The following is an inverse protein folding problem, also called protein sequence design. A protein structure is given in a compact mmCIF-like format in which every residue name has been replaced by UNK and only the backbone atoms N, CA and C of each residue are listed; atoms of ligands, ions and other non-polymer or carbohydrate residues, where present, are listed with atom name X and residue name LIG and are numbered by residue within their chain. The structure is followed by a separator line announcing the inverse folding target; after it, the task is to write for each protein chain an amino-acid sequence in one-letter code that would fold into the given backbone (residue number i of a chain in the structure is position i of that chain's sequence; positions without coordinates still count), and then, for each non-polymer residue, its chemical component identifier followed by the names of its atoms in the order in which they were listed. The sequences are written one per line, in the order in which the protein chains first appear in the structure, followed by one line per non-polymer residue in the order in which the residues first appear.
data_IF_366771436448
#
_entry.id   IF_366771436448
#
_cell.length_a   1.000
_cell.length_b   1.000
_cell.length_c   1.000
_cell.angle_alpha   90.00
_cell.angle_beta   90.00
_cell.angle_gamma   90.00
#
_symmetry.space_group_name_H-M   'P 1'
#
loop_
_entity.id
_entity.type
_entity.pdbx_description
1 polymer ?
#
# COMPACT_ATOMS: atom_id res chain seq x y z
N UNK A 1 -2.77 -20.96 -11.90
CA UNK A 1 -2.94 -19.86 -12.51
C UNK A 1 -2.12 -18.82 -12.61
N UNK A 2 -2.23 -17.54 -13.50
CA UNK A 2 -1.08 -16.76 -13.80
C UNK A 2 -1.74 -15.51 -12.74
N UNK A 3 -0.50 -15.09 -12.48
CA UNK A 3 -0.95 -13.26 -12.13
C UNK A 3 -0.72 -12.47 -12.90
N UNK A 4 -1.78 -11.63 -12.81
CA UNK A 4 -2.02 -10.55 -13.90
C UNK A 4 -1.19 -9.64 -12.77
N UNK A 5 -0.67 -8.42 -14.02
CA UNK A 5 0.00 -6.97 -13.23
C UNK A 5 -0.55 -6.17 -12.37
N UNK A 6 -1.89 -6.13 -12.47
CA UNK A 6 -2.30 -5.70 -11.28
C UNK A 6 -1.96 -6.32 -10.18
N UNK A 7 -2.26 -7.70 -9.97
CA UNK A 7 -2.19 -8.43 -8.85
C UNK A 7 -0.56 -8.21 -8.40
N UNK A 8 0.19 -8.56 -9.14
CA UNK A 8 2.00 -8.43 -8.75
C UNK A 8 2.01 -6.97 -8.23
N UNK A 9 1.47 -6.37 -8.94
CA UNK A 9 2.18 -4.57 -8.41
C UNK A 9 1.29 -4.48 -7.14
N UNK A 10 -0.18 -4.81 -6.96
CA UNK A 10 -0.40 -4.91 -5.62
C UNK A 10 0.51 -5.39 -4.52
N UNK A 11 0.75 -6.73 -4.59
CA UNK A 11 1.88 -7.74 -4.38
C UNK A 11 3.20 -6.86 -3.79
N UNK A 12 3.45 -6.40 -4.64
CA UNK A 12 5.03 -5.45 -4.46
C UNK A 12 5.00 -4.45 -3.54
N UNK A 13 3.73 -3.44 -3.37
CA UNK A 13 3.44 -2.27 -2.84
C UNK A 13 3.44 -3.04 -1.42
N UNK A 14 2.48 -4.76 -0.93
CA UNK A 14 2.51 -4.65 -0.07
C UNK A 14 3.52 -5.22 0.91
N UNK A 15 4.85 -5.47 -0.08
CA UNK A 15 5.66 -5.86 0.79
C UNK A 15 6.68 -5.25 1.00
N UNK A 16 6.25 -3.87 0.58
CA UNK A 16 7.20 -2.88 1.67
C UNK A 16 5.97 -1.99 2.88
N UNK A 17 5.30 -2.51 3.16
CA UNK A 17 4.14 -2.58 4.21
C UNK A 17 4.56 -3.81 5.21
N UNK A 18 4.26 -4.89 4.53
CA UNK A 18 4.75 -6.00 5.36
C UNK A 18 5.58 -7.01 4.60
N UNK A 19 6.62 -7.79 5.12
CA UNK A 19 7.52 -8.94 4.80
C UNK A 19 6.82 -10.16 4.61
N UNK A 20 5.36 -9.80 4.98
CA UNK A 20 4.97 -11.13 4.64
C UNK A 20 3.31 -10.85 5.02
N UNK A 21 2.74 -12.25 3.92
CA UNK A 21 1.03 -11.93 3.73
C UNK A 21 0.70 -13.22 3.83
N UNK A 22 -0.75 -13.30 3.93
CA UNK A 22 -1.48 -14.72 4.25
C UNK A 22 -2.86 -13.96 2.95
N UNK A 23 -2.40 -14.55 1.87
CA UNK A 23 -3.40 -14.73 0.88
C UNK A 23 -4.83 -15.90 1.32
N UNK A 24 -5.50 -15.37 1.47
CA UNK A 24 -6.87 -16.11 1.45
C UNK A 24 -7.58 -16.26 0.01
N UNK A 25 -8.62 -17.32 -0.25
CA UNK A 25 -9.59 -17.58 -1.25
C UNK A 25 -10.30 -16.36 -1.20
N UNK A 26 -10.33 -15.74 -2.70
CA UNK A 26 -11.05 -14.74 -3.62
C UNK A 26 -10.08 -13.54 -4.05
N UNK A 27 -11.23 -12.88 -4.40
CA UNK A 27 -10.49 -11.64 -4.79
C UNK A 27 -9.72 -10.49 -4.08
N UNK A 28 -9.84 -10.55 -2.76
CA UNK A 28 -8.92 -9.72 -1.50
C UNK A 28 -8.16 -9.56 -1.46
N UNK A 29 -7.10 -9.15 -1.19
CA UNK A 29 -5.67 -9.15 -1.15
C UNK A 29 -5.56 -7.87 0.42
N UNK A 30 -5.05 -8.25 1.87
CA UNK A 30 -5.12 -7.40 2.51
C UNK A 30 -3.70 -7.61 3.49
N UNK A 31 -3.43 -6.48 3.74
CA UNK A 31 -2.31 -6.84 4.70
C UNK A 31 -1.69 -5.67 6.10
N UNK A 32 -1.20 -6.02 6.58
CA UNK A 32 -1.29 -4.85 7.82
C UNK A 32 0.61 -4.69 8.48
N UNK A 33 1.05 -3.64 8.59
CA UNK A 33 2.29 -3.38 8.88
C UNK A 33 2.60 -4.10 10.43
N UNK A 34 3.95 -4.75 10.62
CA UNK A 34 3.96 -5.42 12.20
C UNK A 34 3.75 -4.30 13.36
N UNK A 35 4.31 -3.11 13.16
CA UNK A 35 3.16 -1.96 13.91
C UNK A 35 1.97 -1.74 14.26
N UNK A 36 1.08 -2.27 13.46
CA UNK A 36 0.00 -2.37 13.22
C UNK A 36 -0.44 -0.59 13.00
N UNK A 37 0.40 0.32 12.01
CA UNK A 37 -0.09 1.78 11.93
C UNK A 37 -0.60 1.91 10.80
N UNK A 38 -0.64 0.83 9.48
CA UNK A 38 -0.32 0.77 7.93
C UNK A 38 -1.36 -0.11 8.41
N UNK A 39 -3.05 -0.36 7.69
CA UNK A 39 -3.71 -1.53 6.69
C UNK A 39 -4.22 -0.98 5.44
N UNK A 40 -4.05 -2.30 4.86
CA UNK A 40 -3.96 -1.69 3.40
C UNK A 40 -4.62 -2.76 2.58
N UNK A 41 -6.30 -3.09 1.84
CA UNK A 41 -7.01 -3.93 1.63
C UNK A 41 -7.33 -3.25 0.04
N UNK A 42 -7.28 -4.60 -0.54
CA UNK A 42 -7.48 -4.13 -1.95
C UNK A 42 -8.16 -5.23 -2.65
N UNK A 43 -9.61 -4.97 -3.51
CA UNK A 43 -10.42 -5.68 -3.85
C UNK A 43 -9.72 -5.74 -5.42
N UNK A 44 -10.44 -6.94 -6.05
CA UNK A 44 -10.15 -6.46 -8.00
C UNK A 44 -9.10 -7.65 -8.11
N UNK A 45 -7.80 -8.23 -7.36
CA UNK A 45 -7.08 -9.32 -7.78
C UNK A 45 -7.16 -10.75 -8.31
N UNK A 46 -6.20 -11.10 -8.78
CA UNK A 46 -6.61 -12.52 -8.93
C UNK A 46 -7.34 -13.07 -8.31
N UNK A 47 -8.58 -13.87 -8.41
CA UNK A 47 -9.03 -14.99 -7.88
C UNK A 47 -8.59 -16.22 -7.32
N UNK A 48 -8.07 -16.27 -5.84
CA UNK A 48 -7.43 -17.25 -5.28
C UNK A 48 -8.48 -18.23 -5.02
N UNK A 49 -7.82 -19.59 -5.33
CA UNK A 49 -8.97 -20.56 -4.81
C UNK A 49 -8.87 -21.24 -3.76
N UNK A 50 -7.25 -20.93 -2.86
CA UNK A 50 -7.11 -21.74 -1.49
C UNK A 50 -6.06 -20.55 -0.84
N UNK A 51 -6.27 -20.84 0.49
CA UNK A 51 -4.81 -20.08 1.38
C UNK A 51 -3.72 -20.16 1.47
N UNK A 52 -2.93 -18.95 1.40
CA UNK A 52 -1.35 -19.18 1.27
C UNK A 52 -0.84 -18.48 2.27
N UNK A 53 0.35 -18.94 3.14
CA UNK A 53 1.10 -18.74 3.59
C UNK A 53 2.78 -17.53 3.05
N UNK A 54 2.90 -16.93 2.99
CA UNK A 54 4.06 -16.11 2.54
C UNK A 54 4.81 -15.23 3.38
N UNK A 55 5.38 -16.02 4.09
CA UNK A 55 6.76 -15.28 4.75
C UNK A 55 7.28 -14.35 4.55
N UNK A 56 7.91 -14.73 3.07
CA UNK A 56 8.72 -13.68 2.67
C UNK A 56 8.00 -13.17 1.10
N UNK A 57 7.47 -12.28 1.18
CA UNK A 57 7.03 -11.41 0.17
C UNK A 57 7.81 -11.29 -1.03
N UNK A 58 9.04 -10.26 -0.52
CA UNK A 58 10.33 -10.13 -1.71
C UNK A 58 10.48 -11.16 -2.59
N UNK A 59 10.95 -12.32 -1.33
CA UNK A 59 11.51 -13.24 -2.37
C UNK A 59 10.76 -14.56 -3.07
N UNK A 60 9.16 -14.33 -2.51
CA UNK A 60 8.25 -15.18 -3.56
C UNK A 60 7.86 -14.16 -5.00
N UNK A 61 7.88 -13.04 -4.70
CA UNK A 61 8.32 -12.15 -5.67
C UNK A 61 9.15 -11.65 -6.90
N UNK A 62 10.39 -12.18 -6.53
CA UNK A 62 11.34 -12.48 -7.13
C UNK A 62 11.83 -13.73 -7.67
N UNK A 63 11.00 -14.68 -6.74
CA UNK A 63 11.19 -15.88 -7.78
C UNK A 63 9.72 -16.26 -8.77
N UNK A 64 9.21 -15.45 -8.43
CA UNK A 64 7.77 -15.48 -10.03
C UNK A 64 8.63 -14.61 -11.26
N UNK A 65 9.12 -13.50 -11.06
CA UNK A 65 10.48 -12.34 -11.90
C UNK A 65 11.47 -13.34 -12.29
N UNK A 66 12.00 -14.85 -11.84
CA UNK A 66 12.96 -15.48 -12.57
C UNK A 66 12.14 -16.50 -13.87
N UNK A 67 10.69 -16.36 -14.34
CA UNK A 67 9.83 -16.72 -15.07
C UNK A 67 9.08 -15.17 -15.86
N UNK A 68 8.65 -15.46 -17.19
CA UNK A 68 8.52 -14.29 -17.91
C UNK A 68 6.60 -14.61 -17.95
N UNK A 69 6.22 -15.81 -18.31
CA UNK A 69 4.91 -16.09 -17.83
C UNK A 69 4.39 -16.89 -17.01
N UNK A 70 5.22 -17.73 -16.11
CA UNK A 70 4.64 -18.55 -15.06
C UNK A 70 3.11 -18.93 -14.62
N UNK A 71 2.88 -19.95 -14.89
CA UNK A 71 1.86 -20.82 -14.43
C UNK A 71 2.19 -21.40 -12.98
N UNK A 72 1.47 -20.73 -11.67
CA UNK A 72 1.23 -20.90 -10.49
C UNK A 72 0.08 -21.87 -9.89
N UNK A 73 0.60 -23.01 -9.49
CA UNK A 73 -0.09 -24.02 -8.73
C UNK A 73 -0.27 -24.03 -7.22
N UNK A 74 -1.23 -23.93 -6.44
CA UNK A 74 -1.39 -23.35 -5.57
C UNK A 74 -1.67 -25.14 -4.30
N UNK A 75 -0.87 -25.69 -3.88
CA UNK A 75 -1.00 -26.75 -3.23
C UNK A 75 -0.58 -26.26 -1.87
N UNK A 76 -0.83 -27.23 -0.84
CA UNK A 76 -1.38 -26.98 0.80
C UNK A 76 -0.02 -26.70 1.51
N UNK A 77 1.10 -27.39 1.18
CA UNK A 77 2.05 -26.91 1.37
C UNK A 77 2.89 -26.09 0.33
N UNK A 78 2.93 -25.20 -0.42
CA UNK A 78 3.80 -25.39 -1.69
C UNK A 78 2.80 -24.40 -2.73
N UNK A 79 3.81 -23.62 -3.80
CA UNK A 79 3.16 -22.81 -4.87
C UNK A 79 4.17 -23.28 -5.44
N UNK A 80 3.82 -24.40 -6.66
CA UNK A 80 4.45 -25.07 -7.39
C UNK A 80 4.66 -23.63 -8.96
N UNK A 81 5.55 -23.29 -9.09
CA UNK A 81 5.95 -22.44 -10.37
C UNK A 81 6.59 -22.72 -11.50
N UNK A 82 5.78 -22.82 -12.49
CA UNK A 82 6.36 -23.57 -13.29
C UNK A 82 5.98 -22.60 -15.40
N UNK A 83 6.95 -23.07 -16.13
CA UNK A 83 7.01 -22.10 -17.07
C UNK A 83 7.90 -23.22 -18.07
N UNK A 84 6.98 -24.00 -19.46
CA UNK A 84 8.03 -24.57 -20.09
C UNK A 84 8.70 -25.44 -19.12
N UNK A 85 10.12 -25.92 -18.93
CA UNK A 85 10.65 -26.91 -18.42
C UNK A 85 11.37 -26.35 -16.94
N UNK A 86 10.96 -25.16 -16.98
CA UNK A 86 11.46 -24.71 -15.25
C UNK A 86 10.77 -24.72 -14.57
N UNK A 87 11.04 -25.25 -13.51
CA UNK A 87 9.85 -25.41 -12.51
C UNK A 87 10.67 -25.28 -11.18
N UNK A 88 10.06 -24.04 -10.09
CA UNK A 88 10.19 -24.10 -8.97
C UNK A 88 9.23 -24.37 -7.81
N UNK A 89 9.69 -24.87 -6.81
CA UNK A 89 8.85 -25.33 -5.56
C UNK A 89 8.73 -24.05 -4.62
N UNK A 90 8.33 -23.64 -4.04
CA UNK A 90 8.09 -22.57 -3.11
C UNK A 90 6.95 -23.06 -1.91
N UNK A 91 7.83 -23.12 -0.67
CA UNK A 91 7.41 -23.59 0.26
C UNK A 91 6.64 -22.58 1.15
N UNK A 92 5.29 -22.78 1.20
CA UNK A 92 4.42 -21.81 2.11
C UNK A 92 4.63 -22.38 3.89
N UNK A 93 4.40 -20.59 4.77
CA UNK A 93 4.40 -21.04 5.70
C UNK A 93 3.71 -21.29 6.32
N UNK A 94 3.45 -21.63 7.47
CA UNK A 94 2.14 -21.65 8.40
C UNK A 94 1.42 -19.96 8.81
N UNK A 95 0.11 -19.89 7.92
CA UNK A 95 -0.40 -18.80 8.48
C UNK A 95 -0.47 -18.37 9.39
N UNK A 96 -0.41 -18.82 10.75
CA UNK A 96 -0.75 -18.67 12.23
C UNK A 96 0.49 -18.06 12.62
N UNK A 97 1.55 -18.12 11.99
CA UNK A 97 3.16 -17.14 12.19
C UNK A 97 2.89 -15.71 11.92
N UNK A 98 1.96 -15.50 10.51
CA UNK A 98 1.87 -14.53 9.82
C UNK A 98 0.82 -13.44 10.40
N UNK A 99 1.34 -12.31 10.87
CA UNK A 99 0.20 -11.26 11.09
C UNK A 99 -0.98 -10.97 9.80
N UNK A 100 -1.60 -10.90 10.65
CA UNK A 100 -2.98 -10.77 9.32
C UNK A 100 -3.48 -9.53 10.05
N UNK A 101 -4.26 -8.30 9.15
CA UNK A 101 -5.50 -7.65 9.43
C UNK A 101 -6.94 -7.77 10.25
N UNK A 102 -7.04 -7.67 11.14
CA UNK A 102 -8.35 -8.13 11.79
C UNK A 102 -9.24 -8.57 10.85
N UNK A 103 -9.90 -9.49 11.14
CA UNK A 103 -10.84 -9.79 10.54
C UNK A 103 -12.12 -9.09 10.56
N UNK A 104 -12.84 -8.12 11.86
CA UNK A 104 -13.55 -7.05 11.87
C UNK A 104 -13.02 -6.20 11.35
N UNK A 105 -14.67 -5.79 10.40
CA UNK A 105 -14.27 -4.34 9.47
C UNK A 105 -13.80 -3.55 10.35
N UNK A 106 -12.94 -1.94 10.06
CA UNK A 106 -12.54 -1.00 11.07
C UNK A 106 -13.74 -0.19 10.44
N UNK A 107 -14.76 0.22 11.77
CA UNK A 107 -15.09 1.40 11.06
C UNK A 107 -14.84 2.39 11.44
N UNK A 108 -14.13 3.50 10.60
CA UNK A 108 -13.46 4.76 10.77
C UNK A 108 -14.76 6.18 11.58
N UNK A 109 -14.43 6.73 12.08
CA UNK A 109 -14.98 7.90 12.75
C UNK A 109 -15.62 9.11 11.47
N UNK A 110 -16.94 9.23 11.57
CA UNK A 110 -17.10 9.89 10.22
C UNK A 110 -16.28 11.39 10.36
N UNK A 111 -15.72 11.58 9.25
CA UNK A 111 -14.74 12.04 8.88
C UNK A 111 -15.22 13.85 8.48
N UNK A 112 -15.01 14.97 9.26
CA UNK A 112 -14.89 16.14 9.28
C UNK A 112 -14.56 16.82 7.95
N UNK A 113 -13.37 16.50 7.15
CA UNK A 113 -12.74 17.01 5.60
C UNK A 113 -12.32 15.70 4.92
N UNK A 114 -13.26 15.87 3.88
CA UNK A 114 -12.70 14.96 2.49
C UNK A 114 -11.98 15.69 1.50
N UNK A 115 -11.47 14.71 1.05
CA UNK A 115 -10.30 15.81 -0.19
C UNK A 115 -9.87 14.45 -1.01
N UNK A 116 -10.69 14.90 -2.33
CA UNK A 116 -9.94 14.02 -3.39
C UNK A 116 -8.89 14.63 -3.98
N UNK A 117 -7.72 14.23 -3.79
CA UNK A 117 -6.24 14.44 -4.53
C UNK A 117 -5.95 13.78 -5.60
N UNK A 118 -5.21 14.55 -6.97
CA UNK A 118 -4.29 14.08 -8.15
C UNK A 118 -3.09 13.45 -7.20
N UNK A 119 -2.85 12.26 -7.81
CA UNK A 119 -1.36 11.50 -7.85
C UNK A 119 -0.23 12.56 -8.27
N UNK A 120 -0.78 13.08 -9.06
CA UNK A 120 0.29 14.45 -9.46
C UNK A 120 0.37 15.52 -8.60
N UNK A 121 -0.32 15.84 -8.14
CA UNK A 121 -0.18 17.02 -6.85
C UNK A 121 0.19 16.48 -5.57
N UNK A 122 -0.18 15.39 -5.42
CA UNK A 122 0.66 15.10 -4.04
C UNK A 122 2.36 14.29 -4.55
N UNK A 123 2.56 14.30 -5.64
CA UNK A 123 4.04 13.98 -5.77
C UNK A 123 4.66 15.07 -6.44
N UNK A 124 4.10 16.44 -7.07
CA UNK A 124 4.31 17.46 -6.70
C UNK A 124 4.97 18.12 -5.26
N UNK A 125 4.10 17.79 -4.64
CA UNK A 125 4.51 18.62 -2.73
C UNK A 125 5.68 17.25 -2.58
N UNK A 126 5.30 16.23 -2.51
CA UNK A 126 6.64 15.46 -1.58
C UNK A 126 7.79 15.90 -2.56
N UNK A 127 7.95 16.06 -4.11
CA UNK A 127 9.35 16.55 -4.24
C UNK A 127 9.57 17.54 -4.33
N UNK A 128 9.13 18.76 -3.80
CA UNK A 128 8.74 20.10 -3.04
C UNK A 128 9.76 20.21 -1.81
N UNK A 129 9.04 18.76 -0.68
CA UNK A 129 9.32 18.89 0.38
C UNK A 129 10.95 18.46 0.19
N UNK A 130 10.95 17.21 -0.71
CA UNK A 130 12.52 17.14 -0.21
C UNK A 130 13.17 18.09 -0.93
N UNK A 131 13.32 19.15 -1.75
CA UNK A 131 14.13 19.71 -2.53
C UNK A 131 14.21 20.99 -1.70
N UNK A 132 13.47 21.44 -0.68
CA UNK A 132 13.33 22.62 0.19
C UNK A 132 13.62 22.04 1.57
N UNK A 133 14.25 20.80 1.53
CA UNK A 133 13.91 20.35 3.21
C UNK A 133 13.19 20.00 4.44
N UNK A 134 11.76 20.28 4.11
CA UNK A 134 10.90 20.51 4.62
C UNK A 134 10.10 19.30 4.86
N UNK A 135 10.13 18.87 6.59
CA UNK A 135 9.80 18.00 6.73
C UNK A 135 8.39 17.51 7.29
N UNK A 136 7.39 18.13 6.74
CA UNK A 136 5.93 18.11 6.74
C UNK A 136 5.20 18.26 6.21
N UNK A 137 4.01 17.50 5.70
CA UNK A 137 3.00 17.75 4.82
C UNK A 137 1.65 18.02 5.27
N UNK A 138 1.09 19.37 5.03
CA UNK A 138 0.01 19.82 5.54
C UNK A 138 -1.55 19.54 4.49
N UNK A 139 -2.20 19.34 4.95
CA UNK A 139 -3.48 19.96 4.77
C UNK A 139 -4.22 21.33 5.36
N UNK A 140 -4.44 21.99 4.84
CA UNK A 140 -4.59 23.42 5.54
C UNK A 140 -5.78 23.96 4.88
N UNK A 141 -7.12 23.85 5.76
CA UNK A 141 -8.17 24.80 5.19
C UNK A 141 -7.94 26.39 5.62
N UNK A 142 -7.92 27.32 4.53
CA UNK A 142 -7.48 28.44 4.47
C UNK A 142 -8.36 29.71 3.31
N UNK A 143 -9.18 30.80 3.92
CA UNK A 143 -9.66 31.24 3.09
C UNK A 143 -10.67 31.13 1.97
N UNK A 144 -10.97 29.79 2.37
CA UNK A 144 -12.05 28.80 1.55
C UNK A 144 -11.48 27.58 0.79
N UNK A 145 -10.06 27.91 0.63
CA UNK A 145 -9.84 26.88 -0.02
C UNK A 145 -8.66 25.89 0.78
N UNK A 146 -8.66 24.38 0.25
CA UNK A 146 -8.19 23.54 0.99
C UNK A 146 -6.88 23.21 -0.03
N UNK A 147 -5.09 23.60 1.11
CA UNK A 147 -4.34 23.94 0.35
C UNK A 147 -3.56 22.77 0.67
N UNK A 148 -2.71 21.76 0.16
CA UNK A 148 -2.01 20.52 0.24
C UNK A 148 -0.41 21.33 -0.07
N UNK A 149 0.12 21.33 1.15
CA UNK A 149 1.57 22.03 1.39
C UNK A 149 2.61 21.19 1.75
N UNK A 150 3.99 21.33 1.50
CA UNK A 150 5.37 21.04 1.89
C UNK A 150 5.77 22.47 3.36
N UNK A 151 5.73 22.05 4.40
CA UNK A 151 5.92 22.88 5.26
C UNK A 151 6.98 22.79 6.58
N UNK A 152 7.40 23.76 7.34
CA UNK A 152 7.85 22.89 8.64
C UNK A 152 6.76 23.61 9.73
N UNK A 153 6.44 22.80 10.51
CA UNK A 153 5.30 23.67 11.41
C UNK A 153 6.36 24.37 12.57
N UNK A 154 7.63 24.08 12.61
CA UNK A 154 7.91 24.71 13.54
C UNK A 154 8.76 25.73 13.68
N UNK A 155 9.15 26.12 12.17
CA UNK A 155 9.82 27.39 11.81
C UNK A 155 9.23 27.73 10.32
N UNK A 156 8.15 28.96 11.37
CA UNK A 156 7.49 29.50 9.92
C UNK A 156 8.13 30.16 9.02
N UNK A 157 9.34 31.00 9.20
CA UNK A 157 10.18 31.40 8.31
C UNK A 157 11.05 30.69 7.21
N UNK A 158 10.76 29.64 7.12
CA UNK A 158 10.95 28.77 6.18
C UNK A 158 10.28 28.53 4.79
N UNK A 159 10.88 28.40 3.93
CA UNK A 159 9.89 27.64 2.09
C UNK A 159 9.09 27.18 2.81
N UNK A 160 7.64 27.49 1.64
CA UNK A 160 6.76 26.56 1.68
C UNK A 160 6.50 26.22 0.58
N UNK A 161 5.38 25.46 -0.36
CA UNK A 161 5.10 24.81 -0.92
C UNK A 161 3.89 24.46 -1.42
N UNK A 162 2.66 24.95 -2.12
CA UNK A 162 1.50 24.40 -1.71
C UNK A 162 0.72 24.49 -3.30
N UNK A 163 -0.59 23.35 -3.40
CA UNK A 163 -1.12 23.77 -3.91
C UNK A 163 -2.44 23.50 -3.80
N UNK A 164 -3.22 24.36 -4.05
CA UNK A 164 -5.46 24.39 -4.25
C UNK A 164 -5.51 22.70 -4.68
N UNK A 165 -6.25 21.88 -3.57
CA UNK A 165 -6.87 20.79 -4.02
C UNK A 165 -8.26 20.85 -3.50
N UNK A 166 -8.80 21.40 -3.21
CA UNK A 166 -10.41 21.70 -2.92
C UNK A 166 -10.60 23.06 -2.24
N UNK A 167 -11.66 22.85 -1.93
CA UNK A 167 -12.32 24.13 -1.22
C UNK A 167 -13.31 23.49 0.32
N UNK A 168 -13.44 24.42 0.99
CA UNK A 168 -13.86 24.36 2.59
C UNK A 168 -14.55 25.78 3.02
N UNK A 169 -15.31 25.90 3.79
CA UNK A 169 -15.62 26.74 4.61
C UNK A 169 -15.11 26.68 6.22
N UNK A 170 -14.41 25.68 6.56
CA UNK A 170 -13.96 24.95 7.94
C UNK A 170 -12.08 25.67 7.73
N UNK A 171 -11.75 26.32 9.03
CA UNK A 171 -10.30 26.68 9.00
C UNK A 171 -9.76 25.29 9.98
N UNK A 172 -8.27 24.53 9.30
CA UNK A 172 -7.70 23.85 9.82
C UNK A 172 -6.28 23.46 9.42
N UNK A 173 -5.30 22.96 10.07
CA UNK A 173 -4.34 22.55 9.71
C UNK A 173 -4.27 20.91 10.08
N UNK A 174 -3.60 20.36 9.53
CA UNK A 174 -3.77 18.78 9.77
C UNK A 174 -1.98 18.34 9.39
N UNK A 175 -1.24 17.84 10.18
CA UNK A 175 0.25 18.07 9.72
C UNK A 175 0.53 16.45 9.75
N UNK A 176 1.10 15.95 8.65
CA UNK A 176 2.03 14.39 8.10
C UNK A 176 3.01 14.73 8.59
N UNK A 177 4.11 13.34 8.97
CA UNK A 177 5.60 13.38 8.65
C UNK A 177 5.66 11.96 8.06
#
# INVERSE_FOLDING_TARGET
MQLNEYTMDVLKNFSSINPSIVIKPGTTLSTISPQKTIMAIVSGSDDFSSEAGIYDLSRFLATVSLFESPELNFDEKSINIMENKRKVQYTLADTSMILQPPEKEITMPPCEVKVDISWNDLQSVLKAASVLGLPEIAFAGVDGEIVLEAVNSKNPTTDRYGVTVGSTSDTFNMYMK
#
